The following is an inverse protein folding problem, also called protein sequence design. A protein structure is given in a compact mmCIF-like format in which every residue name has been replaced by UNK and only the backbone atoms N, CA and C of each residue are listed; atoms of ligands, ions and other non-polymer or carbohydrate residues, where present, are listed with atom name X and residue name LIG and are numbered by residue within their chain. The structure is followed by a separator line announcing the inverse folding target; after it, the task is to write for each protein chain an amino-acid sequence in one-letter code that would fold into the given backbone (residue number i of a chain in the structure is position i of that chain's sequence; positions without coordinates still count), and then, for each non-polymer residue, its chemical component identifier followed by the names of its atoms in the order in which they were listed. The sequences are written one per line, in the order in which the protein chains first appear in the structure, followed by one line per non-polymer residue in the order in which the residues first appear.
data_IF_871012150413
#
_entry.id   IF_871012150413
#
_cell.length_a   1.000
_cell.length_b   1.000
_cell.length_c   1.000
_cell.angle_alpha   90.00
_cell.angle_beta   90.00
_cell.angle_gamma   90.00
#
_symmetry.space_group_name_H-M   'P 1'
#
loop_
_entity.id
_entity.type
_entity.pdbx_description
1 polymer ?
#
# COMPACT_ATOMS: atom_id res chain seq x y z
N UNK A 1 12.63 -10.56 -0.76
CA UNK A 1 13.97 -10.07 -0.27
C UNK A 1 13.75 -9.07 1.10
N UNK A 2 12.47 -8.20 1.34
CA UNK A 2 12.45 -7.13 2.05
C UNK A 2 12.27 -7.54 3.90
N UNK A 3 11.11 -8.14 3.47
CA UNK A 3 10.13 -9.05 4.93
C UNK A 3 10.88 -10.03 4.91
N UNK A 4 10.71 -10.75 5.93
CA UNK A 4 10.68 -12.46 6.25
C UNK A 4 11.99 -13.18 6.26
N UNK A 5 13.03 -12.72 6.02
CA UNK A 5 13.95 -12.85 5.70
C UNK A 5 14.39 -14.74 6.36
N UNK A 6 14.38 -13.95 7.96
CA UNK A 6 14.88 -15.10 8.95
C UNK A 6 13.92 -15.97 9.17
N UNK A 7 12.77 -15.52 9.13
CA UNK A 7 11.42 -16.21 9.56
C UNK A 7 10.42 -16.53 8.36
N UNK A 8 9.79 -18.01 8.76
CA UNK A 8 8.42 -18.06 7.24
C UNK A 8 7.46 -17.14 7.57
N UNK A 9 6.92 -16.51 6.35
CA UNK A 9 5.92 -15.59 6.67
C UNK A 9 4.61 -16.03 6.73
N UNK A 10 3.86 -16.02 7.80
CA UNK A 10 2.78 -16.49 8.28
C UNK A 10 2.10 -15.33 8.09
N UNK A 11 1.10 -15.13 7.00
CA UNK A 11 -0.39 -13.71 6.74
C UNK A 11 -0.80 -14.60 6.22
N UNK A 12 -2.46 -13.86 6.43
CA UNK A 12 -3.44 -13.96 5.85
C UNK A 12 -4.20 -12.95 5.87
N UNK A 13 -4.23 -12.64 4.62
CA UNK A 13 -4.87 -11.18 3.91
C UNK A 13 -5.80 -10.83 3.26
N UNK A 14 -7.07 -10.48 3.14
CA UNK A 14 -7.50 -10.26 2.03
C UNK A 14 -7.59 -8.65 1.47
N UNK A 15 -8.11 -8.03 0.32
CA UNK A 15 -7.83 -7.10 -0.39
C UNK A 15 -9.47 -7.24 -1.49
N UNK A 16 -10.09 -6.32 -0.68
CA UNK A 16 -10.88 -6.07 -1.79
C UNK A 16 -11.38 -4.67 -2.53
N UNK A 17 -12.02 -4.82 -3.66
CA UNK A 17 -12.42 -3.57 -4.45
C UNK A 17 -13.47 -3.31 -4.07
N UNK A 18 -14.13 -2.38 -3.20
CA UNK A 18 -15.29 -1.98 -2.59
C UNK A 18 -16.14 -1.56 -3.70
N UNK A 19 -17.50 -2.15 -3.85
CA UNK A 19 -18.30 -1.51 -4.81
C UNK A 19 -18.23 -2.26 -6.16
N UNK A 20 -17.11 -2.82 -6.62
CA UNK A 20 -17.42 -3.06 -7.86
C UNK A 20 -18.04 -4.56 -8.13
N UNK A 21 -19.04 -4.56 -8.84
CA UNK A 21 -19.65 -5.51 -9.80
C UNK A 21 -19.20 -6.12 -10.69
N UNK A 22 -18.57 -5.48 -11.63
CA UNK A 22 -17.65 -6.38 -12.94
C UNK A 22 -16.32 -6.50 -12.33
N UNK A 23 -16.04 -7.24 -13.26
CA UNK A 23 -14.20 -7.74 -13.28
C UNK A 23 -13.21 -6.85 -13.44
N UNK A 24 -12.87 -6.90 -12.49
CA UNK A 24 -11.16 -6.41 -12.82
C UNK A 24 -10.16 -6.64 -13.27
N UNK A 25 -9.57 -6.33 -14.16
CA UNK A 25 -8.40 -6.50 -14.98
C UNK A 25 -7.30 -5.61 -14.91
N UNK A 26 -5.84 -5.97 -15.38
CA UNK A 26 -4.66 -5.50 -15.58
C UNK A 26 -4.21 -5.33 -13.86
N UNK A 27 -2.58 -5.23 -14.04
CA UNK A 27 -1.68 -5.02 -12.51
C UNK A 27 -1.89 -3.30 -12.16
N UNK A 28 -2.51 -2.95 -13.02
CA UNK A 28 -2.38 -1.16 -12.87
C UNK A 28 -2.89 -0.76 -11.17
N UNK A 29 -3.08 -1.76 -10.35
CA UNK A 29 -3.92 -1.36 -9.17
C UNK A 29 -2.98 -1.96 -8.44
N UNK A 30 -1.84 -2.60 -8.28
CA UNK A 30 -0.92 -3.37 -7.11
C UNK A 30 -0.06 -2.34 -6.74
N UNK A 31 0.41 -1.20 -7.00
CA UNK A 31 0.69 -0.37 -5.66
C UNK A 31 -0.25 0.25 -4.97
N UNK A 32 -1.18 0.30 -5.73
CA UNK A 32 -2.51 0.89 -4.21
C UNK A 32 -2.40 -0.29 -3.43
N UNK A 33 -2.38 -1.72 -3.85
CA UNK A 33 -3.41 -2.90 -2.82
C UNK A 33 -1.65 -2.76 -2.34
N UNK A 34 -0.75 -3.06 -2.64
CA UNK A 34 0.59 -3.10 -1.75
C UNK A 34 0.46 -2.03 -0.82
N UNK A 35 0.29 -0.59 -0.84
CA UNK A 35 0.47 0.28 -0.01
C UNK A 35 -0.45 0.01 1.43
N UNK A 36 -2.01 -0.46 0.79
CA UNK A 36 -3.12 -0.82 1.65
C UNK A 36 -2.66 -1.75 2.33
N UNK A 37 -2.04 -3.05 2.01
CA UNK A 37 -1.78 -4.09 2.90
C UNK A 37 -0.62 -3.91 4.14
N UNK A 38 0.49 -2.57 3.48
CA UNK A 38 1.39 -2.57 4.62
C UNK A 38 0.60 -1.09 5.24
N UNK A 39 -0.35 -0.35 4.72
CA UNK A 39 -0.79 0.49 5.91
C UNK A 39 -1.35 -0.02 6.96
N UNK A 40 -2.29 -1.55 6.55
CA UNK A 40 -2.94 -2.69 7.53
C UNK A 40 -1.90 -3.45 8.74
N UNK A 41 -1.21 -3.49 8.16
CA UNK A 41 0.23 -4.27 8.61
C UNK A 41 1.03 -3.10 9.99
N UNK A 42 1.44 -2.01 9.35
CA UNK A 42 1.84 -1.03 9.73
C UNK A 42 1.42 -0.17 10.91
N UNK A 43 -0.22 -0.32 10.62
CA UNK A 43 -1.42 0.99 11.17
C UNK A 43 -0.80 2.29 11.15
N UNK A 44 -0.37 2.21 10.26
CA UNK A 44 -0.10 3.67 9.49
C UNK A 44 -1.33 4.28 8.92
N UNK A 45 -1.82 5.23 8.95
CA UNK A 45 -3.16 5.79 8.21
C UNK A 45 -2.69 6.45 7.05
N UNK A 46 -3.19 5.93 6.02
CA UNK A 46 -2.78 6.91 4.26
C UNK A 46 -4.37 7.65 4.05
N UNK A 47 -3.38 8.75 3.46
CA UNK A 47 -4.07 9.96 2.89
C UNK A 47 -5.01 9.34 2.09
N UNK A 48 -6.65 9.99 2.05
CA UNK A 48 -7.64 9.61 1.19
C UNK A 48 -7.95 10.58 -0.36
N UNK A 49 -7.35 11.75 0.41
CA UNK A 49 -7.21 12.49 -0.98
C UNK A 49 -6.49 12.68 -1.98
N UNK A 50 -5.63 11.28 -1.99
CA UNK A 50 -4.67 11.02 -3.12
C UNK A 50 -5.15 9.33 -3.69
N UNK A 51 -5.34 9.61 -4.81
CA UNK A 51 -5.42 8.30 -5.20
C UNK A 51 -4.13 7.77 -6.02
N UNK A 52 -4.11 6.55 -6.18
CA UNK A 52 -2.33 5.59 -6.83
C UNK A 52 -2.83 5.00 -7.86
N UNK A 53 -2.15 5.25 -8.66
CA UNK A 53 -2.17 3.95 -9.84
C UNK A 53 -0.77 3.80 -9.87
N UNK A 54 -0.60 2.55 -10.35
CA UNK A 54 1.01 2.39 -10.91
C UNK A 54 0.86 0.08 -10.37
N UNK A 55 1.67 -0.59 -11.89
CA UNK A 55 1.77 -1.75 -11.77
C UNK A 55 3.37 -1.81 -10.87
N UNK A 56 3.50 -2.68 -9.86
CA UNK A 56 4.59 -3.33 -9.45
C UNK A 56 5.13 -4.31 -9.40
N UNK A 57 7.08 -4.40 -9.64
CA UNK A 57 7.64 -5.57 -10.10
C UNK A 57 7.95 -6.52 -8.61
N UNK A 58 8.31 -7.20 -8.16
CA UNK A 58 8.59 -7.79 -7.12
C UNK A 58 10.10 -8.05 -6.50
N UNK A 59 10.27 -6.57 -7.01
CA UNK A 59 11.97 -5.98 -6.17
C UNK A 59 10.99 -4.56 -5.94
N UNK A 60 9.56 -4.12 -6.01
CA UNK A 60 8.95 -2.79 -5.17
C UNK A 60 9.13 -1.85 -6.25
N UNK A 61 9.38 -1.75 -7.63
CA UNK A 61 9.39 -1.04 -8.79
C UNK A 61 8.55 -0.61 -8.97
N UNK A 62 7.81 0.40 -9.25
CA UNK A 62 6.54 1.06 -9.90
C UNK A 62 6.64 1.33 -11.54
N UNK A 63 5.76 0.60 -12.39
CA UNK A 63 5.79 0.14 -13.32
C UNK A 63 5.19 0.85 -13.89
N UNK A 64 5.26 1.09 -15.77
CA UNK A 64 3.84 2.46 -16.42
C UNK A 64 2.77 1.32 -16.71
N UNK A 65 1.69 2.19 -16.71
CA UNK A 65 0.32 1.76 -16.32
C UNK A 65 -0.35 2.50 -18.27
N UNK A 66 -1.81 1.60 -18.54
CA UNK A 66 -2.07 2.22 -19.52
C UNK A 66 -3.18 2.93 -18.91
N UNK A 67 -3.53 4.37 -19.96
CA UNK A 67 -5.13 4.89 -19.29
C UNK A 67 -4.71 5.86 -18.49
N UNK A 68 -3.05 6.40 -18.18
CA UNK A 68 -2.83 7.54 -17.13
C UNK A 68 -3.32 8.75 -17.16
N UNK A 69 -3.89 9.12 -18.32
CA UNK A 69 -4.46 10.32 -18.25
C UNK A 69 -5.82 10.40 -17.87
N UNK A 70 -6.77 9.19 -18.26
CA UNK A 70 -8.38 9.06 -17.94
C UNK A 70 -7.83 9.07 -16.62
N UNK A 71 -6.89 8.36 -15.92
CA UNK A 71 -7.56 8.08 -14.41
C UNK A 71 -6.94 9.59 -13.89
N UNK A 72 -5.77 10.05 -14.20
CA UNK A 72 -5.78 11.66 -13.53
C UNK A 72 -6.90 12.74 -13.73
N UNK A 73 -7.61 12.68 -14.53
CA UNK A 73 -8.45 12.86 -14.76
C UNK A 73 -10.08 13.18 -14.17
N UNK A 74 -10.20 11.44 -14.26
CA UNK A 74 -11.27 10.68 -13.05
C UNK A 74 -11.35 10.98 -11.87
N UNK A 75 -10.37 11.35 -11.94
CA UNK A 75 -10.11 11.19 -10.10
C UNK A 75 -10.05 13.20 -9.72
N UNK A 76 -9.42 13.92 -10.57
CA UNK A 76 -9.78 15.12 -10.59
C UNK A 76 -11.09 15.76 -10.70
N UNK A 77 -12.16 14.80 -11.22
CA UNK A 77 -13.11 15.35 -11.90
C UNK A 77 -13.87 15.04 -10.53
N UNK A 78 -14.27 13.97 -9.50
CA UNK A 78 -14.26 13.38 -8.95
C UNK A 78 -14.00 14.21 -7.47
N UNK A 79 -13.05 15.00 -7.14
CA UNK A 79 -13.10 15.79 -6.44
C UNK A 79 -13.42 17.10 -6.53
N UNK A 80 -13.41 17.62 -7.99
CA UNK A 80 -14.21 18.58 -8.42
C UNK A 80 -15.61 19.15 -8.43
N UNK A 81 -16.36 17.76 -8.04
CA UNK A 81 -17.51 17.60 -7.22
C UNK A 81 -17.65 17.54 -6.09
N UNK A 82 -17.38 16.90 -5.77
CA UNK A 82 -17.32 16.88 -4.43
C UNK A 82 -16.60 18.80 -3.57
N UNK A 83 -16.15 19.02 -4.14
CA UNK A 83 -15.06 20.47 -3.56
C UNK A 83 -13.75 19.82 -3.69
N UNK A 84 -12.46 20.97 -4.54
CA UNK A 84 -11.52 20.79 -3.99
C UNK A 84 -10.95 21.09 -2.77
N UNK A 85 -10.09 20.74 -2.18
CA UNK A 85 -9.99 20.97 -0.86
C UNK A 85 -8.49 21.60 -1.09
N UNK A 86 -8.10 21.75 -1.87
CA UNK A 86 -6.18 22.20 -2.00
C UNK A 86 -4.76 20.94 -2.42
N UNK A 87 -5.74 20.03 -1.22
CA UNK A 87 -4.54 19.07 -1.21
C UNK A 87 -4.61 17.81 -1.62
N UNK A 88 -5.85 17.49 -2.77
CA UNK A 88 -5.79 16.32 -3.54
C UNK A 88 -5.37 16.09 -4.59
N UNK A 89 -4.69 14.53 -4.79
CA UNK A 89 -3.98 14.49 -6.04
C UNK A 89 -3.81 13.11 -6.73
N UNK A 90 -2.81 12.62 -7.46
CA UNK A 90 -2.52 11.43 -7.69
C UNK A 90 -1.06 10.98 -7.89
N UNK A 91 -0.95 9.90 -7.35
CA UNK A 91 0.70 9.07 -7.67
C UNK A 91 0.21 8.31 -8.48
N UNK A 92 1.36 8.68 -9.74
CA UNK A 92 1.82 7.83 -10.93
C UNK A 92 2.95 7.49 -10.96
N UNK A 93 3.32 6.37 -12.13
CA UNK A 93 4.61 5.88 -12.53
C UNK A 93 5.21 6.82 -13.21
N UNK A 94 6.39 7.43 -12.68
CA UNK A 94 7.87 8.17 -13.66
C UNK A 94 7.78 7.69 -14.79
N UNK A 95 8.09 6.78 -15.30
CA UNK A 95 7.61 6.27 -16.35
C UNK A 95 6.41 6.70 -17.29
N UNK A 96 5.36 6.76 -16.69
CA UNK A 96 4.32 7.71 -17.43
C UNK A 96 4.22 9.31 -17.38
N UNK A 97 5.23 10.11 -16.81
CA UNK A 97 5.35 11.41 -17.28
C UNK A 97 5.16 12.06 -18.03
N UNK A 98 5.87 11.54 -19.40
CA UNK A 98 5.80 11.64 -20.68
C UNK A 98 4.61 11.64 -21.52
N UNK A 99 3.74 10.66 -20.93
CA UNK A 99 2.58 10.22 -21.50
C UNK A 99 1.18 10.93 -21.08
N UNK A 100 1.59 11.96 -20.15
CA UNK A 100 0.76 12.65 -19.59
C UNK A 100 0.32 13.80 -20.20
N UNK A 101 -0.92 14.03 -20.76
CA UNK A 101 -1.66 14.74 -21.93
C UNK A 101 -2.81 15.00 -20.88
N UNK A 102 -2.69 16.32 -19.83
CA UNK A 102 -4.38 16.67 -19.25
C UNK A 102 -4.72 17.67 -20.16
N UNK A 103 -6.36 17.86 -20.24
CA UNK A 103 -7.39 19.27 -20.18
C UNK A 103 -6.95 20.35 -19.21
N UNK A 104 -7.04 21.41 -19.76
CA UNK A 104 -6.66 22.78 -19.59
C UNK A 104 -7.01 22.81 -18.13
N UNK A 105 -8.50 22.56 -17.67
CA UNK A 105 -8.80 22.91 -16.52
C UNK A 105 -8.30 22.22 -15.60
N UNK A 106 -7.76 20.89 -15.45
CA UNK A 106 -6.35 20.07 -14.63
C UNK A 106 -5.48 21.06 -14.27
N UNK A 107 -4.76 21.17 -15.57
CA UNK A 107 -3.56 22.26 -15.77
C UNK A 107 -3.84 22.94 -14.86
N UNK A 108 -4.62 23.71 -14.68
CA UNK A 108 -5.12 25.51 -13.91
C UNK A 108 -5.31 24.84 -12.70
N UNK A 109 -5.83 23.86 -12.33
CA UNK A 109 -6.27 23.02 -10.61
C UNK A 109 -5.06 23.17 -10.41
N UNK A 110 -3.63 22.41 -11.19
CA UNK A 110 -2.56 22.23 -10.31
C UNK A 110 -1.73 23.54 -10.81
N UNK A 111 -1.56 24.38 -11.79
CA UNK A 111 -1.22 25.69 -11.84
C UNK A 111 -1.27 26.70 -10.24
N UNK A 112 -3.01 27.06 -9.96
CA UNK A 112 -3.32 27.00 -8.63
C UNK A 112 -2.91 26.44 -7.40
N UNK A 113 -2.35 25.38 -7.07
CA UNK A 113 -1.98 24.61 -6.49
C UNK A 113 -3.31 23.67 -5.74
N UNK A 114 -4.32 23.70 -6.69
CA UNK A 114 -5.30 22.97 -6.08
C UNK A 114 -5.65 21.56 -6.41
N UNK A 115 -4.50 20.96 -6.64
CA UNK A 115 -4.52 19.59 -7.40
C UNK A 115 -3.17 19.43 -7.54
N UNK A 116 -2.72 18.33 -6.87
CA UNK A 116 -1.43 17.71 -7.01
C UNK A 116 -1.34 16.70 -7.87
N UNK A 117 0.30 15.97 -8.90
CA UNK A 117 0.47 15.04 -9.58
C UNK A 117 1.95 14.77 -8.65
N UNK A 118 2.10 13.72 -8.38
CA UNK A 118 3.84 12.69 -7.66
C UNK A 118 3.93 11.89 -8.89
N UNK A 119 4.70 11.62 -9.78
CA UNK A 119 5.88 10.82 -9.83
C UNK A 119 6.59 9.76 -8.91
N UNK A 120 6.14 8.43 -9.14
CA UNK A 120 7.41 7.57 -8.03
C UNK A 120 7.76 6.72 -9.29
N UNK A 121 8.93 5.61 -8.27
CA UNK A 121 9.54 5.14 -9.23
C UNK A 121 9.56 3.90 -8.26
N UNK A 122 9.65 4.04 -7.22
CA UNK A 122 9.00 2.51 -6.09
C UNK A 122 8.24 2.63 -5.26
N UNK A 123 7.75 1.60 -4.33
CA UNK A 123 6.87 1.33 -3.39
C UNK A 123 6.89 2.55 -2.14
N UNK A 124 8.56 2.44 -1.64
CA UNK A 124 8.64 3.40 -0.75
C UNK A 124 8.25 4.88 -0.98
N UNK A 125 8.51 5.61 -2.27
CA UNK A 125 8.39 6.93 -2.40
C UNK A 125 7.05 7.08 -2.41
N UNK A 126 6.00 6.30 -2.80
CA UNK A 126 4.65 6.11 -2.58
C UNK A 126 4.57 6.37 -1.45
N UNK A 127 4.59 5.70 -1.06
CA UNK A 127 4.53 5.35 0.84
C UNK A 127 4.71 6.64 1.92
N UNK A 128 5.83 7.07 1.64
CA UNK A 128 6.38 8.60 2.10
C UNK A 128 5.05 9.54 1.75
N UNK A 129 4.75 9.68 0.25
CA UNK A 129 3.95 10.84 -0.12
C UNK A 129 2.25 10.55 0.68
N UNK A 130 1.60 9.18 1.11
CA UNK A 130 1.10 8.88 1.76
C UNK A 130 0.39 8.76 3.47
N UNK A 131 1.24 8.89 3.59
CA UNK A 131 1.38 8.81 5.04
C UNK A 131 2.16 9.55 5.64
N UNK A 132 3.38 10.14 5.03
CA UNK A 132 4.09 11.45 5.35
C UNK A 132 5.58 10.81 6.63
N UNK A 133 5.53 9.15 6.10
CA UNK A 133 6.96 8.94 7.17
C UNK A 133 7.18 7.88 6.16
N UNK A 134 9.36 8.48 6.58
CA UNK A 134 10.19 7.35 6.05
C UNK A 134 9.65 5.85 5.90
N UNK A 135 9.89 5.02 4.57
CA UNK A 135 9.50 3.74 4.90
C UNK A 135 10.68 3.21 5.68
N UNK A 136 11.42 3.68 5.63
CA UNK A 136 13.14 3.09 6.28
C UNK A 136 14.07 1.88 5.21
N UNK A 137 15.01 2.19 4.85
CA UNK A 137 15.99 1.26 4.67
C UNK A 137 16.48 0.24 5.57
N UNK A 138 16.93 -0.86 5.34
CA UNK A 138 17.58 -2.08 5.81
C UNK A 138 18.64 -1.87 6.34
N UNK A 139 18.99 -1.59 7.57
CA UNK A 139 20.40 -1.62 7.76
C UNK A 139 21.31 -3.07 7.31
N UNK A 140 22.59 -2.75 7.97
CA UNK A 140 23.27 -4.08 7.43
C UNK A 140 23.19 -5.31 8.10
N UNK A 141 22.34 -5.41 9.38
CA UNK A 141 21.84 -6.66 10.43
C UNK A 141 20.72 -6.46 9.71
N UNK A 142 20.19 -6.25 8.91
CA UNK A 142 19.09 -7.47 8.32
C UNK A 142 17.41 -6.34 9.23
N UNK A 143 17.89 -5.28 9.95
CA UNK A 143 16.99 -4.35 10.88
C UNK A 143 16.35 -3.16 10.14
N UNK A 144 15.55 -2.26 9.99
CA UNK A 144 15.03 -1.16 10.16
C UNK A 144 14.69 -0.37 11.20
N UNK A 145 15.12 0.99 10.20
CA UNK A 145 15.32 2.27 11.68
C UNK A 145 13.61 2.31 12.39
N UNK A 146 14.01 2.37 14.04
CA UNK A 146 12.65 2.27 14.70
C UNK A 146 12.35 3.66 14.09
N UNK A 147 10.68 3.47 14.19
CA UNK A 147 9.43 4.08 13.83
C UNK A 147 9.41 5.00 12.58
N UNK A 148 10.06 3.71 11.36
CA UNK A 148 10.04 3.80 10.40
C UNK A 148 8.75 2.77 9.71
N UNK A 149 7.91 3.03 8.17
CA UNK A 149 7.44 1.98 8.44
C UNK A 149 7.42 0.32 8.10
N UNK A 150 8.16 0.63 7.32
CA UNK A 150 8.91 -0.99 7.53
C UNK A 150 9.27 -1.91 9.08
N UNK A 151 10.13 -1.07 9.50
CA UNK A 151 10.01 -1.24 10.85
C UNK A 151 8.93 -1.84 11.69
N UNK A 152 7.58 -1.47 11.49
CA UNK A 152 6.22 -1.16 12.10
C UNK A 152 6.04 -2.56 11.55
N UNK A 153 6.00 -2.82 10.34
CA UNK A 153 5.37 -4.04 9.05
C UNK A 153 6.23 -5.06 9.91
N UNK A 154 7.50 -5.00 9.81
CA UNK A 154 8.76 -6.64 10.62
C UNK A 154 7.72 -6.70 12.17
N UNK A 155 7.97 -5.38 13.15
CA UNK A 155 7.19 -5.56 14.07
C UNK A 155 5.43 -6.74 14.44
N UNK A 156 5.01 -6.05 13.47
CA UNK A 156 3.51 -6.47 13.55
C UNK A 156 3.23 -7.70 13.33
N UNK A 157 4.34 -8.00 12.13
CA UNK A 157 4.22 -9.79 11.35
C UNK A 157 4.86 -10.73 12.41
N UNK A 158 6.04 -10.47 13.50
CA UNK A 158 6.42 -10.63 14.78
C UNK A 158 5.54 -11.17 15.38
N UNK A 159 4.49 -9.89 16.18
CA UNK A 159 3.31 -10.18 16.96
C UNK A 159 2.54 -11.12 16.39
N UNK A 160 2.13 -11.37 15.04
CA UNK A 160 1.45 -11.98 14.62
C UNK A 160 1.64 -13.53 14.78
N UNK A 161 3.21 -13.66 14.53
CA UNK A 161 3.70 -14.89 14.75
C UNK A 161 3.33 -15.33 16.18
N UNK A 162 4.12 -14.47 17.23
CA UNK A 162 3.78 -15.36 18.42
C UNK A 162 1.83 -15.46 19.07
N UNK A 163 1.37 -14.52 18.56
CA UNK A 163 -0.36 -15.33 18.68
C UNK A 163 -0.29 -16.58 18.08
N UNK A 164 0.05 -16.67 16.58
CA UNK A 164 -0.01 -18.00 16.10
C UNK A 164 0.64 -18.85 16.72
N UNK A 165 1.68 -18.92 17.48
CA UNK A 165 2.30 -19.87 18.31
C UNK A 165 1.78 -20.19 19.49
N UNK A 166 1.37 -19.33 20.25
CA UNK A 166 0.54 -19.54 21.69
C UNK A 166 -0.60 -20.25 21.43
N UNK A 167 -1.71 -20.26 19.97
CA UNK A 167 -2.51 -20.79 19.46
C UNK A 167 -2.51 -22.22 19.46
N UNK A 168 -1.44 -22.99 18.73
CA UNK A 168 -0.73 -23.45 18.57
C UNK A 168 -0.43 -24.80 19.74
N UNK A 169 0.07 -24.18 20.64
CA UNK A 169 0.43 -24.63 22.12
C UNK A 169 -0.76 -24.79 22.88
N UNK A 170 -1.86 -24.04 23.32
CA UNK A 170 -3.17 -24.01 23.61
C UNK A 170 -3.96 -24.75 22.85
N UNK A 171 -4.05 -25.22 21.52
CA UNK A 171 -4.54 -25.90 21.24
C UNK A 171 -3.66 -27.60 21.42
N UNK A 172 -2.71 -27.96 21.23
CA UNK A 172 -2.06 -29.12 21.68
C UNK A 172 -2.44 -29.81 22.93
N UNK A 173 -2.25 -28.49 24.02
CA UNK A 173 -2.39 -28.84 25.26
C UNK A 173 -3.64 -29.26 25.59
N UNK A 174 -4.99 -28.28 25.07
CA UNK A 174 -6.24 -28.86 25.12
C UNK A 174 -6.91 -30.41 24.38
N UNK A 175 -6.13 -30.41 23.60
CA UNK A 175 -6.14 -32.26 22.75
C UNK A 175 -5.66 -33.20 23.63
N UNK A 176 -4.66 -32.85 24.17
CA UNK A 176 -3.64 -33.49 25.16
C UNK A 176 -4.17 -34.07 26.33
N UNK A 177 -4.90 -32.74 26.74
CA UNK A 177 -6.18 -33.10 27.66
C UNK A 177 -7.83 -33.93 27.64
N UNK A 178 -8.24 -33.51 26.20
CA UNK A 178 -9.75 -33.76 26.11
C UNK A 178 -9.05 -35.87 25.82
N UNK A 179 -7.89 -36.13 25.15
CA UNK A 179 -7.14 -37.58 24.80
C UNK A 179 -7.29 -38.27 26.14
N UNK A 180 -7.11 -37.71 27.23
CA UNK A 180 -6.43 -38.11 28.77
C UNK A 180 -7.90 -38.31 29.53
N UNK A 181 -9.13 -37.51 29.71
CA UNK A 181 -10.43 -37.87 30.08
C UNK A 181 -11.40 -38.66 29.58
N UNK A 182 -10.74 -39.64 28.49
CA UNK A 182 -11.57 -40.57 27.71
C UNK A 182 -11.08 -42.09 27.75
N UNK A 183 -10.23 -41.52 28.84
CA UNK A 183 -9.24 -43.30 29.36
C UNK A 183 -9.49 -43.38 30.72
#
# INVERSE_FOLDING_TARGET
ERYARNVPLTLSASISFEQTYGIVEGDSASLAETIALISALSGVSVRQDIAITGSINQHGEVQPVGGVTEKVEGFHRACSLRGLTGSQGVILPSANAKNLILKEEVLESIKNGKFHIWTVENVDEALKIVTGREAGKMTKRGSYRKGSINYLVVEALKKAREISQDHKKTRKTKKRKADASQN
#
